data_IF_016476744921
#
_entry.id   IF_016476744921
#
_cell.length_a   1.000
_cell.length_b   1.000
_cell.length_c   1.000
_cell.angle_alpha   90.00
_cell.angle_beta   90.00
_cell.angle_gamma   90.00
#
_symmetry.space_group_name_H-M   'P 1'
#
loop_
_entity.id
_entity.type
_entity.pdbx_description
1 polymer ?
#
# COMPACT_ATOMS: atom_id res chain seq x y z
N UNK A 1 0.42 7.44 18.90
CA UNK A 1 -0.97 6.91 19.45
C UNK A 1 -0.94 5.51 18.56
N UNK A 2 -0.93 5.44 17.10
CA UNK A 2 -0.64 3.76 16.33
C UNK A 2 0.09 3.13 17.07
N UNK A 3 1.34 3.48 17.57
CA UNK A 3 2.39 2.86 17.74
C UNK A 3 1.83 1.77 19.08
N UNK A 4 0.93 3.14 20.15
CA UNK A 4 0.46 2.34 21.40
C UNK A 4 -0.12 1.35 21.26
N UNK A 5 -1.64 1.69 20.35
CA UNK A 5 -2.42 0.95 20.23
C UNK A 5 -2.11 -0.52 19.18
N UNK A 6 -1.23 -0.48 18.23
CA UNK A 6 -0.44 -1.60 18.09
C UNK A 6 -1.25 -1.94 16.42
N UNK A 7 -2.05 -0.66 15.88
CA UNK A 7 -2.76 -0.97 14.90
C UNK A 7 -1.74 -0.30 13.62
N UNK A 8 -2.23 -0.12 12.31
CA UNK A 8 -1.92 0.37 10.79
C UNK A 8 -0.44 -0.14 10.55
N UNK A 9 0.55 0.51 10.35
CA UNK A 9 1.73 -0.01 9.88
C UNK A 9 2.71 -0.87 10.52
N UNK A 10 2.60 -1.02 12.29
CA UNK A 10 2.78 -1.36 13.26
C UNK A 10 2.62 -2.96 13.15
N UNK A 11 1.53 -3.12 12.03
CA UNK A 11 1.01 -5.09 12.48
C UNK A 11 1.82 -4.91 11.20
N UNK A 12 2.61 -4.39 9.91
CA UNK A 12 3.42 -5.20 9.12
C UNK A 12 4.57 -6.14 9.27
N UNK A 13 4.69 -6.09 10.47
CA UNK A 13 6.24 -7.08 10.70
C UNK A 13 5.31 -8.32 11.07
N UNK A 14 4.11 -8.23 11.26
CA UNK A 14 3.11 -9.51 12.07
C UNK A 14 2.39 -10.44 10.81
N UNK A 15 3.14 -10.93 10.20
CA UNK A 15 1.97 -11.26 8.76
C UNK A 15 1.17 -12.49 8.88
N UNK A 16 1.05 -13.00 9.86
CA UNK A 16 0.53 -14.45 10.08
C UNK A 16 -1.42 -13.36 10.98
N UNK A 17 -0.92 -12.39 11.84
CA UNK A 17 -1.92 -11.63 12.27
C UNK A 17 -2.69 -11.03 11.18
N UNK A 18 -1.85 -10.20 10.07
CA UNK A 18 -2.50 -9.36 9.19
C UNK A 18 -3.31 -9.95 8.09
N UNK A 19 -2.59 -11.49 8.16
CA UNK A 19 -3.57 -12.45 6.96
C UNK A 19 -4.84 -12.76 7.57
N UNK A 20 -4.76 -13.51 8.78
CA UNK A 20 -6.23 -13.99 9.19
C UNK A 20 -7.08 -12.61 9.39
N UNK A 21 -6.39 -11.24 10.09
CA UNK A 21 -7.21 -10.47 9.83
C UNK A 21 -8.23 -9.93 8.94
N UNK A 22 -7.25 -9.78 7.48
CA UNK A 22 -8.13 -9.88 6.05
C UNK A 22 -8.77 -10.88 5.74
N UNK A 23 -8.36 -12.61 5.50
CA UNK A 23 -9.18 -13.28 5.84
C UNK A 23 -10.41 -13.05 6.14
N UNK A 24 -10.67 -13.25 7.52
CA UNK A 24 -12.45 -13.33 7.88
C UNK A 24 -12.75 -11.69 7.99
N UNK A 25 -12.34 -10.85 7.93
CA UNK A 25 -12.84 -9.52 6.75
C UNK A 25 -13.59 -9.98 5.94
N UNK A 26 -12.26 -10.50 4.53
CA UNK A 26 -12.93 -10.70 3.48
C UNK A 26 -13.96 -12.42 3.79
N UNK A 27 -13.61 -12.85 4.38
CA UNK A 27 -14.87 -13.88 4.16
C UNK A 27 -16.37 -13.52 5.14
N UNK A 28 -16.41 -12.86 6.03
CA UNK A 28 -17.86 -12.16 6.68
C UNK A 28 -18.37 -10.72 5.78
N UNK A 29 -17.52 -10.65 5.40
CA UNK A 29 -18.07 -8.63 4.42
C UNK A 29 -18.61 -9.30 3.50
N UNK A 30 -20.13 -8.62 3.06
CA UNK A 30 -20.49 -8.60 1.99
C UNK A 30 -20.24 -7.35 0.89
N UNK A 31 -19.16 -6.81 1.17
CA UNK A 31 -18.86 -5.84 0.18
C UNK A 31 -17.34 -5.91 0.08
N UNK A 32 -16.38 -5.56 -0.80
CA UNK A 32 -15.15 -6.15 -0.99
C UNK A 32 -14.09 -5.40 0.04
N UNK A 33 -13.00 -5.89 0.16
CA UNK A 33 -12.23 -5.41 1.39
C UNK A 33 -10.97 -4.89 0.34
N UNK A 34 -10.70 -3.86 0.61
CA UNK A 34 -9.15 -3.26 0.26
C UNK A 34 -8.09 -2.79 1.53
N UNK A 35 -6.78 -3.15 1.23
CA UNK A 35 -5.93 -2.58 2.14
C UNK A 35 -4.93 -1.59 1.56
N UNK A 36 -4.33 -0.90 2.62
CA UNK A 36 -3.39 0.36 2.00
C UNK A 36 -2.22 0.42 3.09
N UNK A 37 -1.55 -0.04 2.38
CA UNK A 37 -0.11 -0.06 3.61
C UNK A 37 1.08 0.64 2.58
N UNK A 38 1.94 0.87 3.49
CA UNK A 38 3.34 1.52 3.43
C UNK A 38 4.77 0.64 2.94
N UNK A 39 5.69 0.65 2.74
CA UNK A 39 6.69 0.17 2.43
C UNK A 39 7.00 -0.51 3.24
N UNK A 40 8.50 -1.71 3.15
CA UNK A 40 9.68 -1.63 4.09
C UNK A 40 10.42 -1.03 3.23
N UNK A 41 11.82 -1.13 3.82
CA UNK A 41 13.34 -0.58 3.28
C UNK A 41 13.96 -1.80 2.06
N UNK A 42 13.13 -3.16 2.40
CA UNK A 42 13.68 -4.13 1.45
C UNK A 42 12.33 -4.81 0.81
N UNK A 43 12.09 -4.27 -0.45
CA UNK A 43 11.85 -4.95 -1.58
C UNK A 43 10.73 -6.69 -1.57
N UNK A 44 11.60 -7.47 -1.42
CA UNK A 44 11.64 -8.50 -1.08
C UNK A 44 10.31 -8.75 0.17
N UNK A 45 10.48 -7.89 1.12
CA UNK A 45 9.49 -7.81 2.26
C UNK A 45 8.31 -7.18 1.80
N UNK A 46 8.57 -5.84 1.40
CA UNK A 46 7.14 -5.25 0.70
C UNK A 46 6.39 -6.33 -0.39
N UNK A 47 6.80 -6.67 -1.43
CA UNK A 47 6.69 -7.27 -2.37
C UNK A 47 6.23 -9.37 -1.29
N UNK A 48 6.35 -9.79 -0.82
CA UNK A 48 5.78 -10.62 0.30
C UNK A 48 4.45 -10.00 0.86
N UNK A 49 5.00 -8.93 1.76
CA UNK A 49 3.76 -8.74 2.10
C UNK A 49 2.61 -8.42 1.08
N UNK A 50 2.50 -7.15 -0.46
CA UNK A 50 1.23 -7.19 -0.77
C UNK A 50 0.99 -8.80 -1.05
N UNK A 51 1.92 -9.38 -1.39
CA UNK A 51 1.35 -11.21 -1.78
C UNK A 51 0.47 -12.04 -0.59
N UNK A 52 1.05 -11.68 0.72
CA UNK A 52 0.25 -11.92 1.67
C UNK A 52 -1.35 -11.51 1.80
N UNK A 53 -1.39 -10.01 1.30
CA UNK A 53 -2.32 -9.26 1.28
C UNK A 53 -3.40 -9.78 0.53
N UNK A 54 -3.10 -10.03 -0.52
CA UNK A 54 -3.68 -10.65 -1.96
C UNK A 54 -4.24 -11.67 -1.74
N UNK A 55 -3.31 -12.93 -1.33
CA UNK A 55 -3.82 -14.13 -0.79
C UNK A 55 -4.59 -14.22 0.60
N UNK A 56 -5.02 -13.51 1.25
CA UNK A 56 -5.99 -13.16 2.38
C UNK A 56 -6.98 -12.72 2.05
N UNK A 57 -7.44 -12.05 0.53
CA UNK A 57 -8.53 -11.98 -0.07
C UNK A 57 -8.66 -10.51 -0.49
N UNK A 58 -7.63 -9.67 -0.25
CA UNK A 58 -7.83 -8.23 -0.54
C UNK A 58 -8.46 -8.28 -2.09
N UNK A 59 -9.07 -7.56 -2.38
CA UNK A 59 -9.71 -6.77 -3.47
C UNK A 59 -8.80 -5.59 -4.56
N UNK A 60 -8.52 -5.21 -3.92
CA UNK A 60 -7.54 -3.87 -3.93
C UNK A 60 -6.42 -3.23 -3.09
N UNK A 61 -5.39 -3.06 -3.90
CA UNK A 61 -4.02 -2.42 -2.88
C UNK A 61 -3.90 -1.16 -2.84
N UNK A 62 -3.78 -0.07 -2.19
CA UNK A 62 -3.36 1.17 -1.85
C UNK A 62 -1.85 0.70 -1.19
N UNK A 63 -0.47 1.32 -2.20
CA UNK A 63 0.21 1.46 -1.38
C UNK A 63 0.90 2.85 -1.58
N UNK A 64 1.68 3.48 -0.42
CA UNK A 64 2.42 4.61 0.15
C UNK A 64 3.76 4.13 -0.29
N UNK A 65 4.95 4.70 -1.13
CA UNK A 65 5.83 4.29 -1.46
C UNK A 65 7.07 4.93 -0.34
N UNK A 66 6.24 5.28 1.02
CA UNK A 66 7.29 5.57 1.86
C UNK A 66 7.36 4.56 3.37
N UNK A 67 8.38 4.40 3.50
CA UNK A 67 8.61 3.21 4.75
C UNK A 67 7.54 4.15 6.25
N UNK A 68 7.49 2.96 7.00
CA UNK A 68 6.83 3.45 8.40
C UNK A 68 7.47 4.91 9.02
N UNK A 69 8.77 4.76 9.08
CA UNK A 69 10.01 5.56 9.35
C UNK A 69 10.24 6.75 8.78
N UNK A 70 9.57 6.93 7.64
CA UNK A 70 9.58 8.13 6.61
C UNK A 70 8.42 8.60 6.48
N UNK A 71 8.36 9.73 7.67
CA UNK A 71 7.23 10.93 8.25
C UNK A 71 8.45 12.05 8.67
N UNK A 72 7.33 12.98 8.85
CA UNK A 72 7.55 14.23 9.15
C UNK A 72 8.46 15.48 8.52
N UNK A 73 9.10 16.31 9.11
CA UNK A 73 9.79 17.01 8.54
C UNK A 73 11.28 16.35 7.97
N UNK A 74 11.71 16.87 6.66
CA UNK A 74 12.47 16.05 5.93
C UNK A 74 12.13 14.72 5.43
N UNK A 75 10.92 14.13 5.23
CA UNK A 75 10.79 12.87 4.40
C UNK A 75 11.11 13.29 3.42
N UNK A 76 11.51 11.67 2.75
CA UNK A 76 11.67 11.82 1.20
C UNK A 76 10.57 11.51 0.07
N UNK A 77 10.42 11.71 -0.67
CA UNK A 77 9.34 11.62 -1.84
C UNK A 77 9.08 9.50 -1.24
N UNK A 78 8.04 9.99 -2.04
CA UNK A 78 7.34 8.42 -2.12
C UNK A 78 7.89 7.77 -3.46
N UNK A 79 8.28 6.07 -3.15
CA UNK A 79 9.00 5.91 -4.02
C UNK A 79 8.37 5.04 -4.95
N UNK A 80 7.97 5.70 -5.95
CA UNK A 80 7.11 4.88 -7.12
C UNK A 80 7.81 3.93 -7.88
N UNK A 81 9.13 3.56 -7.71
CA UNK A 81 9.47 2.66 -8.45
C UNK A 81 9.09 1.10 -7.46
N UNK A 82 9.01 1.06 -6.20
CA UNK A 82 8.49 0.34 -5.50
C UNK A 82 7.28 -0.62 -5.27
N UNK A 83 6.55 0.50 -5.79
CA UNK A 83 4.91 0.88 -6.17
C UNK A 83 4.71 0.00 -7.09
N UNK A 84 5.64 0.76 -8.57
CA UNK A 84 5.79 -0.30 -10.21
C UNK A 84 6.37 -2.28 -9.66
N UNK A 85 7.07 -2.29 -8.86
CA UNK A 85 7.19 -3.42 -8.47
C UNK A 85 6.20 -4.36 -7.61
N UNK A 86 5.52 -3.87 -7.05
CA UNK A 86 4.16 -4.42 -6.45
C UNK A 86 2.86 -4.72 -7.12
N UNK A 87 3.03 -3.46 -8.35
CA UNK A 87 1.78 -3.76 -9.59
C UNK A 87 2.19 -4.99 -10.37
N UNK A 88 3.47 -4.88 -10.62
CA UNK A 88 3.93 -6.08 -11.51
C UNK A 88 3.84 -7.73 -10.68
N UNK A 89 3.83 -7.71 -9.43
CA UNK A 89 3.88 -8.35 -8.50
C UNK A 89 2.74 -9.56 -8.07
N UNK A 90 1.75 -8.42 -8.33
CA UNK A 90 0.01 -8.86 -7.38
C UNK A 90 -0.57 -8.38 -8.75
N UNK A 91 -1.82 -9.55 -8.48
CA UNK A 91 -2.80 -9.87 -9.75
C UNK A 91 -4.01 -8.88 -9.52
N UNK A 92 -4.49 -8.22 -8.42
CA UNK A 92 -5.69 -7.07 -7.85
C UNK A 92 -4.60 -5.93 -8.30
N UNK A 93 -5.95 -5.13 -8.67
CA UNK A 93 -5.63 -3.43 -8.40
C UNK A 93 -4.72 -2.75 -7.84
N UNK A 94 -3.98 -2.20 -8.47
CA UNK A 94 -3.13 -1.16 -7.06
C UNK A 94 -3.80 -0.07 -7.52
N UNK A 95 -3.27 1.14 -6.30
CA UNK A 95 -3.59 2.52 -6.30
C UNK A 95 -2.06 2.98 -5.41
N UNK A 96 -1.80 3.71 -6.37
CA UNK A 96 -0.42 4.18 -6.13
C UNK A 96 -0.91 5.65 -5.12
N UNK A 97 -0.12 5.87 -4.05
CA UNK A 97 -0.35 7.21 -3.30
C UNK A 97 0.97 7.81 -2.69
N UNK A 98 1.07 8.95 -2.77
CA UNK A 98 2.10 9.70 -2.41
C UNK A 98 2.53 10.49 -3.09
N UNK A 99 2.53 11.83 -2.99
CA UNK A 99 3.70 12.68 -3.83
C UNK A 99 2.99 13.30 -4.88
N UNK A 100 1.36 13.07 -5.33
CA UNK A 100 0.53 13.41 -6.02
C UNK A 100 -0.03 14.47 -6.04
N UNK A 101 0.27 16.26 -5.97
CA UNK A 101 -0.44 17.11 -5.77
C UNK A 101 -1.25 17.70 -7.30
N UNK A 102 -1.23 17.29 -8.49
CA UNK A 102 -2.26 17.97 -9.19
C UNK A 102 -2.24 16.34 -9.96
N UNK A 103 -3.02 17.01 -11.00
CA UNK A 103 -3.43 15.72 -12.60
C UNK A 103 -2.26 15.96 -13.32
N UNK A 104 -1.52 16.51 -13.30
CA UNK A 104 -0.35 16.09 -14.09
C UNK A 104 0.63 15.57 -13.17
N UNK A 105 0.90 14.71 -11.88
CA UNK A 105 1.67 14.10 -11.37
C UNK A 105 0.65 13.25 -11.09
N UNK A 106 -0.58 12.47 -10.82
CA UNK A 106 -1.57 11.59 -11.08
C UNK A 106 -1.13 11.24 -12.83
N UNK A 107 -1.26 11.59 -13.98
CA UNK A 107 -1.08 11.04 -14.98
C UNK A 107 0.80 10.29 -15.37
N UNK A 108 1.41 11.20 -14.52
CA UNK A 108 2.99 10.83 -14.80
C UNK A 108 2.98 9.49 -13.60
N UNK A 109 2.54 9.37 -12.89
CA UNK A 109 2.41 8.38 -11.62
C UNK A 109 2.02 7.29 -12.27
N UNK A 110 0.89 7.42 -12.95
CA UNK A 110 0.16 6.21 -13.57
C UNK A 110 1.13 5.40 -15.10
N UNK A 111 1.80 6.53 -15.99
CA UNK A 111 2.11 6.13 -16.58
C UNK A 111 3.35 5.36 -16.34
N UNK A 112 4.30 5.69 -15.23
CA UNK A 112 5.32 5.42 -14.80
C UNK A 112 5.33 4.06 -14.34
N UNK A 113 4.59 3.58 -13.31
CA UNK A 113 4.07 2.64 -12.55
C UNK A 113 2.98 1.67 -12.97
N UNK A 114 2.30 1.66 -14.47
CA UNK A 114 1.24 0.94 -14.44
C UNK A 114 -0.07 0.70 -14.02
N UNK A 115 0.30 1.57 -12.66
CA UNK A 115 -1.04 1.19 -11.75
C UNK A 115 -2.50 1.62 -12.35
N UNK A 116 -3.55 0.93 -11.49
CA UNK A 116 -5.23 1.46 -11.93
C UNK A 116 -5.64 2.02 -11.54
N UNK A 117 -4.60 3.09 -10.67
CA UNK A 117 -5.31 4.45 -9.67
C UNK A 117 -4.38 5.18 -9.28
N UNK A 118 -4.97 6.48 -8.74
CA UNK A 118 -4.16 7.36 -7.94
C UNK A 118 -4.96 7.46 -7.01
N UNK A 119 -4.04 7.77 -5.68
CA UNK A 119 -5.21 8.19 -4.15
C UNK A 119 -3.93 9.47 -3.78
N UNK A 120 -4.45 10.86 -4.06
CA UNK A 120 -4.27 11.82 -3.18
C UNK A 120 -4.59 12.24 -1.61
N UNK A 121 -4.20 12.41 -0.65
CA UNK A 121 -4.74 12.77 0.41
C UNK A 121 -4.19 14.45 1.31
N UNK A 122 -3.63 15.28 0.04
CA UNK A 122 -2.79 16.35 0.52
C UNK A 122 -3.28 17.36 -0.88
N UNK A 123 -2.98 17.60 -2.04
CA UNK A 123 -3.51 18.21 -3.10
C UNK A 123 -4.16 17.29 -4.73
N UNK A 124 -4.67 18.00 -5.20
CA UNK A 124 -5.33 17.32 -6.61
C UNK A 124 -5.48 18.47 -7.84
#
# INVERSE_FOLDING_TARGET
IAKRGRYGSFLMDELELVYSVVQEAHERARVPITCKIRVFEDDSKTLQYAKCLQDAGAQVLTVHGRTRENKGKGATPADWSIIKKVREHVSIPVIANGNIYNRHDAARCIQDTGVNGVMSAEWL
#
